data_IF_266795448801
#
_entry.id   IF_266795448801
#
_cell.length_a   1.000
_cell.length_b   1.000
_cell.length_c   1.000
_cell.angle_alpha   90.00
_cell.angle_beta   90.00
_cell.angle_gamma   90.00
#
_symmetry.space_group_name_H-M   'P 1'
#
loop_
_entity.id
_entity.type
_entity.pdbx_description
1 polymer ?
#
# COMPACT_ATOMS: atom_id res chain seq x y z
N UNK A 1 -6.33 -3.20 15.67
CA UNK A 1 -6.18 -2.05 15.08
C UNK A 1 -6.44 -2.64 13.19
N UNK A 2 -7.28 -2.15 12.41
CA UNK A 2 -7.21 -2.36 10.73
C UNK A 2 -6.09 -1.30 10.39
N UNK A 3 -4.64 -1.85 10.20
CA UNK A 3 -3.51 -1.14 9.57
C UNK A 3 -3.45 -1.12 8.18
N UNK A 4 -3.45 -0.07 7.66
CA UNK A 4 -2.60 -0.20 5.78
C UNK A 4 -1.46 -0.07 5.85
N UNK A 5 -0.73 -0.56 5.08
CA UNK A 5 0.97 -0.49 4.50
C UNK A 5 0.70 -0.20 2.95
N UNK A 6 0.89 0.71 2.47
CA UNK A 6 1.23 0.96 1.25
C UNK A 6 2.03 2.10 0.39
N UNK A 7 1.97 1.44 -0.97
CA UNK A 7 3.18 2.19 -1.66
C UNK A 7 2.19 3.37 -2.48
N UNK A 8 3.01 4.92 -2.36
CA UNK A 8 2.45 5.40 -3.31
C UNK A 8 3.53 5.68 -4.84
N UNK A 9 2.49 5.82 -5.59
CA UNK A 9 3.71 6.26 -6.82
C UNK A 9 3.19 7.69 -7.58
N UNK A 10 3.17 7.79 -8.39
CA UNK A 10 2.94 9.26 -9.63
C UNK A 10 1.07 9.21 -9.31
N UNK A 11 0.38 8.49 -9.43
CA UNK A 11 -0.86 7.97 -9.14
C UNK A 11 -1.63 7.59 -8.06
N UNK A 12 -2.09 8.87 -7.30
CA UNK A 12 -2.78 8.70 -6.11
C UNK A 12 -3.52 7.74 -5.26
N UNK A 13 -4.29 7.51 -6.63
CA UNK A 13 -5.72 6.63 -6.48
C UNK A 13 -5.30 5.42 -5.85
N UNK A 14 -4.76 4.54 -6.46
CA UNK A 14 -4.28 3.25 -5.77
C UNK A 14 -4.25 3.09 -4.20
N UNK A 15 -3.72 4.28 -3.14
CA UNK A 15 -3.77 4.58 -1.64
C UNK A 15 -4.92 5.29 -1.35
N UNK A 16 -5.68 6.02 -2.38
CA UNK A 16 -6.70 6.73 -1.78
C UNK A 16 -8.04 6.01 -2.01
N UNK A 17 -8.33 4.40 -2.72
CA UNK A 17 -9.07 3.78 -3.13
C UNK A 17 -9.47 2.94 -1.91
N UNK A 18 -7.98 2.31 -1.37
CA UNK A 18 -8.42 1.79 0.06
C UNK A 18 -8.67 2.31 1.51
N UNK A 19 -7.68 3.63 1.88
CA UNK A 19 -8.75 4.58 2.61
C UNK A 19 -10.20 4.61 2.61
N UNK A 20 -10.75 4.91 1.43
CA UNK A 20 -12.11 4.65 1.09
C UNK A 20 -13.09 3.12 1.22
N UNK A 21 -12.35 2.53 0.66
CA UNK A 21 -13.07 1.45 0.18
C UNK A 21 -12.87 0.61 2.03
N UNK A 22 -11.49 0.49 2.48
CA UNK A 22 -11.19 -0.35 3.87
C UNK A 22 -11.57 0.28 5.25
N UNK A 23 -11.19 1.81 5.04
CA UNK A 23 -11.15 2.53 5.95
C UNK A 23 -10.43 2.15 7.10
N UNK A 24 -8.96 1.89 7.09
CA UNK A 24 -8.08 1.30 7.81
C UNK A 24 -7.94 1.99 9.32
N UNK A 25 -7.79 2.06 10.09
CA UNK A 25 -7.83 2.32 11.97
C UNK A 25 -6.29 3.39 11.49
N UNK A 26 -5.46 3.38 10.54
CA UNK A 26 -4.30 3.71 10.96
C UNK A 26 -3.74 2.65 9.33
N UNK A 27 -3.03 4.31 8.51
CA UNK A 27 -2.19 3.57 7.29
C UNK A 27 -0.66 4.44 6.91
N UNK A 28 0.17 3.33 7.06
CA UNK A 28 1.46 4.09 6.44
C UNK A 28 1.65 4.01 4.71
N UNK A 29 2.42 4.93 4.27
CA UNK A 29 2.14 5.24 3.11
C UNK A 29 4.08 5.29 3.11
N UNK A 30 4.56 5.00 1.99
CA UNK A 30 5.69 4.51 1.61
C UNK A 30 6.27 5.25 0.17
N UNK A 31 6.49 6.33 0.14
CA UNK A 31 7.44 7.15 -1.11
C UNK A 31 8.37 7.99 -0.84
N UNK A 32 8.73 8.02 -2.04
CA UNK A 32 9.78 9.76 -2.04
C UNK A 32 9.42 11.19 -2.06
N UNK A 33 9.88 11.89 -1.77
CA UNK A 33 9.43 13.34 -1.62
C UNK A 33 8.97 13.96 -3.19
N UNK A 34 9.32 13.25 -4.75
CA UNK A 34 9.43 13.12 -5.40
C UNK A 34 7.23 12.94 -5.81
N UNK A 35 6.88 11.51 -5.22
CA UNK A 35 5.69 11.37 -5.21
C UNK A 35 4.45 11.65 -4.74
N UNK A 36 5.25 12.47 -3.49
CA UNK A 36 4.53 13.11 -2.92
C UNK A 36 3.87 14.46 -3.19
N UNK A 37 5.47 15.16 -4.05
CA UNK A 37 4.46 16.71 -4.55
C UNK A 37 4.07 16.67 -6.09
N UNK A 38 4.57 15.31 -6.36
CA UNK A 38 3.84 15.07 -7.99
C UNK A 38 2.14 15.18 -8.11
N UNK A 39 1.60 16.10 -9.30
CA UNK A 39 0.47 16.32 -9.66
C UNK A 39 0.14 15.43 -10.66
N UNK A 40 -0.77 14.65 -11.06
CA UNK A 40 -1.10 13.38 -11.68
C UNK A 40 -2.43 14.30 -12.73
N UNK A 41 -1.69 15.28 -13.50
CA UNK A 41 -2.90 16.08 -14.25
C UNK A 41 -3.29 15.13 -15.16
N UNK A 42 -2.74 14.11 -15.82
CA UNK A 42 -3.30 13.04 -17.22
C UNK A 42 -3.90 12.44 -16.53
N UNK A 43 -4.72 12.38 -15.39
CA UNK A 43 -5.87 11.44 -14.23
C UNK A 43 -6.57 12.73 -13.54
N UNK A 44 -6.63 13.83 -14.23
CA UNK A 44 -7.21 14.86 -13.75
C UNK A 44 -7.44 15.50 -12.23
N UNK A 45 -5.99 15.20 -11.43
CA UNK A 45 -5.68 15.15 -10.11
C UNK A 45 -5.22 16.55 -10.60
N UNK A 46 -5.75 17.69 -9.60
CA UNK A 46 -4.96 19.01 -9.43
C UNK A 46 -4.31 19.44 -8.16
N UNK A 47 -3.99 18.63 -7.33
CA UNK A 47 -3.41 18.49 -5.83
C UNK A 47 -2.40 17.94 -5.83
N UNK A 48 -1.18 17.93 -5.34
CA UNK A 48 -0.33 16.92 -4.92
C UNK A 48 -0.51 15.87 -4.44
N UNK A 49 -0.16 14.92 -4.59
CA UNK A 49 -0.69 13.21 -4.33
C UNK A 49 -0.41 13.18 -2.72
N UNK A 50 0.27 13.81 -1.95
CA UNK A 50 0.20 14.27 -0.01
C UNK A 50 -1.20 14.55 0.09
N UNK A 51 -1.61 15.45 -0.57
CA UNK A 51 -2.63 16.28 -0.15
C UNK A 51 -4.18 15.48 -0.10
N UNK A 52 -4.06 14.79 -1.61
CA UNK A 52 -5.19 13.95 -2.47
C UNK A 52 -5.18 12.57 -1.16
N UNK A 53 -4.27 11.90 -0.59
CA UNK A 53 -4.03 11.06 0.72
C UNK A 53 -5.10 11.31 1.64
N UNK A 54 -3.90 12.50 2.14
CA UNK A 54 -4.43 13.40 3.15
C UNK A 54 -5.83 13.71 3.83
N UNK A 55 -6.74 13.88 2.62
CA UNK A 55 -7.79 14.63 2.14
C UNK A 55 -8.47 13.19 2.47
N UNK A 56 -8.16 11.73 1.81
CA UNK A 56 -8.82 10.90 1.77
C UNK A 56 -8.60 9.84 3.27
N UNK A 57 -7.88 10.09 4.14
CA UNK A 57 -7.04 9.61 5.38
C UNK A 57 -8.47 10.22 6.44
N UNK A 58 -8.56 11.79 6.11
CA UNK A 58 -9.55 12.16 7.15
C UNK A 58 -10.81 12.03 6.60
N UNK A 59 -11.34 12.09 5.41
CA UNK A 59 -12.70 11.32 5.24
C UNK A 59 -12.90 10.12 5.60
N UNK A 60 -11.94 9.48 5.75
CA UNK A 60 -12.26 7.78 5.93
C UNK A 60 -11.92 7.91 7.72
N UNK A 61 -11.17 8.89 8.25
CA UNK A 61 -11.50 8.77 10.15
C UNK A 61 -10.11 7.73 10.08
N UNK A 62 -8.97 7.67 9.60
CA UNK A 62 -7.49 6.74 9.17
C UNK A 62 -6.53 7.52 9.73
N UNK A 63 -5.69 7.39 10.57
CA UNK A 63 -4.54 8.18 11.14
C UNK A 63 -3.53 7.70 9.63
N UNK A 64 -2.99 9.01 9.20
CA UNK A 64 -2.10 8.87 7.84
C UNK A 64 -0.77 8.82 8.68
N UNK A 65 0.18 8.31 8.46
CA UNK A 65 1.94 8.37 8.94
C UNK A 65 2.52 8.16 7.26
N UNK A 66 2.67 9.28 7.14
CA UNK A 66 3.44 9.36 5.77
C UNK A 66 5.38 8.33 5.68
N UNK A 67 5.94 7.94 5.50
CA UNK A 67 7.18 7.42 5.62
C UNK A 67 8.09 7.47 4.36
N UNK A 68 9.06 8.61 4.20
CA UNK A 68 9.71 8.66 3.34
C UNK A 68 10.95 7.95 3.24
N UNK A 69 10.86 7.16 1.88
CA UNK A 69 12.08 6.60 1.28
C UNK A 69 12.41 6.75 -0.13
N UNK A 70 13.87 6.28 -0.61
CA UNK A 70 14.16 6.36 -1.87
C UNK A 70 13.41 5.15 -2.66
N UNK A 71 12.19 4.80 -3.56
CA UNK A 71 12.10 3.97 -3.98
C UNK A 71 12.33 3.04 -4.86
N UNK A 72 13.87 3.19 -5.38
CA UNK A 72 15.20 2.65 -6.03
C UNK A 72 15.92 1.89 -5.27
N UNK A 73 16.32 2.60 -3.85
CA UNK A 73 17.17 1.52 -3.19
C UNK A 73 16.27 0.32 -2.39
N UNK A 74 16.25 -1.12 -2.49
CA UNK A 74 16.03 -2.06 -2.03
C UNK A 74 16.32 -2.12 -0.23
N UNK A 75 17.08 -1.42 0.21
CA UNK A 75 17.67 -1.89 1.31
C UNK A 75 17.26 -0.56 2.39
N UNK A 76 16.66 0.77 1.90
CA UNK A 76 16.02 1.37 2.16
C UNK A 76 14.68 1.39 2.31
N UNK A 77 13.97 0.19 1.22
CA UNK A 77 12.76 -0.03 1.22
C UNK A 77 12.51 -1.28 2.55
N UNK A 78 13.14 -1.90 2.08
CA UNK A 78 13.06 -3.04 3.43
C UNK A 78 13.48 -2.48 4.62
N UNK A 79 14.59 -1.87 5.25
CA UNK A 79 14.37 -1.14 6.13
C UNK A 79 13.31 -0.26 6.49
N UNK A 80 12.70 0.29 6.05
CA UNK A 80 11.40 1.29 5.85
C UNK A 80 10.00 0.45 6.17
N UNK A 81 10.18 -0.62 5.79
CA UNK A 81 8.91 -2.18 5.93
C UNK A 81 9.43 -2.41 7.24
N UNK A 82 10.52 -2.99 7.53
CA UNK A 82 10.66 -3.63 8.72
C UNK A 82 10.80 -2.68 9.93
N UNK A 83 10.74 -1.38 9.92
CA UNK A 83 10.30 -0.50 11.19
C UNK A 83 8.50 -0.38 11.13
N UNK A 84 8.13 -0.03 9.97
CA UNK A 84 6.72 -0.39 10.28
C UNK A 84 6.28 -1.14 10.93
N UNK A 85 6.84 -2.51 10.45
CA UNK A 85 6.29 -3.99 10.71
C UNK A 85 6.86 -4.27 12.65
N UNK A 86 7.52 -3.53 12.96
CA UNK A 86 7.94 -3.62 14.78
C UNK A 86 7.30 -2.45 15.20
N UNK A 87 6.77 -1.50 14.22
CA UNK A 87 5.63 -0.61 15.23
C UNK A 87 4.30 -1.28 15.05
N UNK A 88 3.93 -2.02 13.87
CA UNK A 88 2.71 -2.41 14.48
C UNK A 88 2.54 -3.95 15.18
N UNK A 89 3.40 -4.71 15.39
CA UNK A 89 3.64 -6.02 15.57
C UNK A 89 2.57 -6.47 16.83
N UNK A 90 2.06 -5.35 17.84
CA UNK A 90 1.57 -5.70 18.90
C UNK A 90 -0.14 -5.03 18.95
N UNK A 91 -0.58 -3.98 18.09
CA UNK A 91 -1.40 -2.96 17.39
C UNK A 91 -2.14 -3.59 16.56
N UNK A 92 -1.77 -4.73 15.45
CA UNK A 92 -2.56 -4.64 14.10
C UNK A 92 -3.41 -6.26 14.25
N UNK A 93 -4.98 -5.44 14.53
CA UNK A 93 -5.97 -6.99 13.99
C UNK A 93 -5.91 -7.55 12.53
N UNK A 94 -5.85 -6.74 12.14
CA UNK A 94 -5.74 -7.25 10.64
C UNK A 94 -4.87 -6.04 9.85
N UNK A 95 -3.86 -6.64 9.38
CA UNK A 95 -3.02 -5.81 8.15
C UNK A 95 -3.29 -6.11 6.46
N UNK A 96 -3.54 -4.82 6.03
CA UNK A 96 -4.00 -4.45 4.61
C UNK A 96 -2.86 -4.01 3.89
N UNK A 97 -2.41 -5.26 2.74
CA UNK A 97 -1.14 -4.30 2.02
C UNK A 97 -1.50 -4.06 0.71
N UNK A 98 -1.61 -2.96 0.68
CA UNK A 98 -1.55 -2.33 -0.73
C UNK A 98 -0.48 -2.54 -2.00
N UNK A 99 -0.16 -3.11 -2.95
CA UNK A 99 0.71 -3.15 -3.37
C UNK A 99 1.16 -2.56 -5.04
N UNK A 100 -0.02 -2.14 -5.21
CA UNK A 100 -0.30 -1.22 -6.59
C UNK A 100 0.50 -0.49 -6.68
N UNK A 101 0.98 0.51 -5.87
CA UNK A 101 1.16 2.01 -6.12
C UNK A 101 2.46 1.90 -5.64
N UNK A 102 3.68 2.76 -6.09
CA UNK A 102 4.81 3.14 -5.90
C UNK A 102 5.87 2.54 -7.06
N UNK A 103 7.30 2.48 -6.55
CA UNK A 103 8.38 1.89 -7.92
C UNK A 103 7.62 0.71 -8.10
N UNK A 104 8.43 -0.15 -9.33
CA UNK A 104 8.60 -1.52 -9.16
C UNK A 104 8.65 -2.12 -8.11
N UNK A 105 10.05 -2.09 -7.60
CA UNK A 105 10.81 -1.92 -6.52
C UNK A 105 10.04 -2.27 -5.10
N UNK A 106 9.67 -1.18 -4.88
CA UNK A 106 8.10 -1.08 -3.78
C UNK A 106 7.73 -2.13 -3.69
N UNK A 107 6.68 -2.42 -5.18
CA UNK A 107 5.46 -3.33 -5.48
C UNK A 107 5.89 -4.74 -5.12
N UNK A 108 6.96 -4.69 -5.71
CA UNK A 108 7.69 -6.05 -5.44
C UNK A 108 7.51 -6.87 -3.98
N UNK A 109 8.37 -5.53 -3.35
CA UNK A 109 8.45 -5.95 -1.64
C UNK A 109 6.88 -5.87 -1.11
N UNK A 110 6.45 -5.13 -1.31
CA UNK A 110 5.03 -5.04 -0.55
C UNK A 110 4.03 -6.31 -0.80
N UNK A 111 4.24 -6.78 -1.82
CA UNK A 111 3.85 -7.97 -2.27
C UNK A 111 3.89 -9.24 -1.76
N UNK A 112 5.44 -9.51 -1.53
CA UNK A 112 6.32 -10.25 -0.57
C UNK A 112 5.85 -10.03 0.84
N UNK A 113 5.90 -9.23 1.20
CA UNK A 113 5.68 -8.56 2.42
C UNK A 113 4.30 -8.62 2.90
N UNK A 114 3.50 -8.73 2.31
CA UNK A 114 1.64 -9.39 2.51
C UNK A 114 1.85 -10.55 2.14
N UNK A 115 2.31 -11.15 1.30
CA UNK A 115 2.17 -12.74 1.63
C UNK A 115 3.04 -13.41 2.76
N UNK A 116 4.40 -13.04 3.10
CA UNK A 116 4.96 -13.27 4.69
C UNK A 116 3.82 -13.27 5.84
N UNK A 117 3.46 -12.21 5.87
CA UNK A 117 2.12 -11.77 6.62
C UNK A 117 0.97 -12.47 6.86
N UNK A 118 0.70 -13.27 5.83
CA UNK A 118 -0.55 -13.78 5.65
C UNK A 118 -0.04 -14.95 6.79
N UNK A 119 1.12 -15.45 7.02
CA UNK A 119 1.23 -16.78 7.68
C UNK A 119 1.17 -16.13 9.17
N UNK A 120 1.36 -15.28 9.83
CA UNK A 120 1.45 -14.71 10.87
C UNK A 120 -0.10 -13.89 11.54
N UNK A 121 -1.00 -12.87 10.38
CA UNK A 121 -1.75 -12.51 11.24
C UNK A 121 -2.53 -12.47 10.00
N UNK A 122 -4.31 -11.96 10.36
CA UNK A 122 -4.91 -11.60 9.48
C UNK A 122 -4.33 -10.65 8.33
N UNK A 123 -4.50 -11.11 6.91
CA UNK A 123 -3.96 -9.92 5.81
C UNK A 123 -4.52 -10.27 4.71
N UNK A 124 -4.61 -8.77 4.51
CA UNK A 124 -5.05 -8.96 2.68
C UNK A 124 -4.00 -7.98 2.06
N UNK A 125 -4.05 -8.89 0.96
CA UNK A 125 -3.25 -7.75 -0.53
C UNK A 125 -4.06 -7.26 -1.31
N UNK A 126 -4.19 -6.03 -0.91
CA UNK A 126 -5.14 -5.52 -1.68
C UNK A 126 -4.25 -5.10 -3.48
N UNK A 127 -4.80 -5.15 -4.41
CA UNK A 127 -4.88 -4.47 -5.74
C UNK A 127 -5.83 -3.40 -5.94
N UNK A 128 -5.38 -1.99 -6.21
CA UNK A 128 -6.63 -1.31 -6.17
C UNK A 128 -5.82 -0.60 -7.45
N UNK A 129 -7.20 -0.37 -8.69
CA UNK A 129 -7.11 0.56 -9.73
C UNK A 129 -7.96 1.14 -9.90
N UNK A 130 -8.32 2.73 -10.23
CA UNK A 130 -9.29 3.16 -10.49
C UNK A 130 -8.75 4.36 -11.88
N UNK A 131 -10.19 4.52 -12.63
CA UNK A 131 -9.64 5.21 -13.91
C UNK A 131 -11.21 6.52 -13.26
N UNK A 132 -10.54 7.63 -14.37
CA UNK A 132 -12.15 8.63 -14.49
C UNK A 132 -13.43 8.35 -15.29
N UNK A 133 -13.00 7.11 -16.00
CA UNK A 133 -14.00 6.79 -17.38
C UNK A 133 -13.74 5.49 -17.18
N UNK A 134 -13.16 4.52 -16.22
CA UNK A 134 -12.78 3.27 -16.41
C UNK A 134 -12.94 2.87 -15.21
N UNK A 135 -12.78 0.97 -15.24
CA UNK A 135 -13.13 0.09 -14.03
C UNK A 135 -12.78 0.66 -12.55
N UNK A 136 -13.32 1.08 -11.53
CA UNK A 136 -13.02 0.67 -10.56
C UNK A 136 -12.67 -0.56 -9.54
N UNK A 137 -11.57 -1.20 -9.49
CA UNK A 137 -11.00 -2.56 -8.87
C UNK A 137 -10.14 -2.00 -7.61
N UNK A 138 -11.29 -2.93 -6.76
CA UNK A 138 -10.45 -3.19 -5.33
C UNK A 138 -10.66 -4.60 -4.90
N UNK A 139 -9.76 -5.16 -4.69
CA UNK A 139 -9.43 -6.96 -4.83
C UNK A 139 -8.73 -7.31 -4.07
N UNK A 140 -8.91 -8.28 -2.89
CA UNK A 140 -7.62 -8.68 -2.00
C UNK A 140 -7.78 -10.30 -3.04
N UNK A 141 -6.06 -10.19 -3.14
CA UNK A 141 -5.70 -11.28 -3.75
C UNK A 141 -4.62 -12.14 -2.52
N UNK A 142 -4.99 -11.61 -1.57
CA UNK A 142 -3.95 -12.79 -0.57
C UNK A 142 -4.15 -14.40 -1.17
N UNK A 143 -5.38 -14.87 -0.81
CA UNK A 143 -5.62 -16.40 -1.44
C UNK A 143 -4.69 -16.88 -2.62
N UNK A 144 -4.85 -15.90 -3.71
CA UNK A 144 -4.48 -16.17 -4.73
C UNK A 144 -2.91 -16.60 -4.97
N UNK A 145 -1.76 -15.29 -4.40
CA UNK A 145 -0.87 -15.04 -4.13
C UNK A 145 0.02 -16.17 -3.08
N UNK A 146 -0.97 -16.50 -2.24
CA UNK A 146 -0.82 -17.69 -1.31
C UNK A 146 -0.24 -18.80 -2.08
N UNK A 147 -1.52 -19.13 -2.90
CA UNK A 147 -1.12 -20.61 -3.27
C UNK A 147 -0.54 -20.47 -4.52
N UNK A 148 0.10 -18.84 -5.42
CA UNK A 148 1.14 -19.29 -5.95
C UNK A 148 2.08 -19.43 -5.89
N UNK A 149 2.39 -18.76 -4.52
CA UNK A 149 4.11 -18.81 -3.20
C UNK A 149 3.59 -20.38 -2.99
N UNK A 150 2.94 -21.33 -2.58
CA UNK A 150 2.68 -22.26 -2.39
C UNK A 150 3.36 -23.35 -3.65
N UNK A 151 3.30 -22.80 -4.70
CA UNK A 151 3.29 -23.76 -5.73
C UNK A 151 4.87 -23.33 -6.43
N UNK A 152 5.47 -22.50 -6.24
CA UNK A 152 6.77 -21.75 -6.58
C UNK A 152 7.38 -22.68 -5.48
N UNK A 153 6.79 -22.79 -3.85
CA UNK A 153 7.96 -23.48 -3.10
C UNK A 153 8.14 -24.73 -3.11
N UNK A 154 7.24 -25.58 -3.93
CA UNK A 154 7.08 -27.08 -4.15
C UNK A 154 8.46 -27.41 -5.45
N UNK A 155 8.55 -26.10 -5.94
CA UNK A 155 9.88 -26.50 -7.10
C UNK A 155 10.89 -26.55 -6.83
N UNK A 156 11.21 -26.12 -5.44
CA UNK A 156 12.47 -26.27 -4.65
C UNK A 156 12.56 -26.91 -3.88
#
# INVERSE_FOLDING_TARGET
MKIAIQGLGEVPNPARLVLEEEKPDKSYVIASDYQLDYVCERRDFKEPNKEVIKTAAEEAGTELVIKKCDPFDLDEITDTIAGILEEISDEADEVLVNYTGGSANLRVVLGFTGVTLTRLCPTKIIYAVGYPSGPKIVTDNAEKLRDIYRRLNKLF
#
